data_IF_411784473289
#
_entry.id   IF_411784473289
#
_cell.length_a   1.000
_cell.length_b   1.000
_cell.length_c   1.000
_cell.angle_alpha   90.00
_cell.angle_beta   90.00
_cell.angle_gamma   90.00
#
_symmetry.space_group_name_H-M   'P 1'
#
loop_
_entity.id
_entity.type
_entity.pdbx_description
1 polymer ?
#
# COMPACT_ATOMS: atom_id res chain seq x y z
N UNK A 1 -0.19 37.42 20.22
CA UNK A 1 0.85 36.97 19.57
C UNK A 1 -0.38 35.86 19.08
N UNK A 2 -0.39 34.83 19.85
CA UNK A 2 -1.05 33.82 19.48
C UNK A 2 -2.30 33.72 19.09
N UNK A 3 -3.01 34.23 18.87
CA UNK A 3 -4.10 34.25 18.01
C UNK A 3 -4.12 34.92 16.21
N UNK A 4 -2.98 35.99 16.38
CA UNK A 4 -2.65 36.41 15.40
C UNK A 4 -1.27 34.80 15.13
N UNK A 5 -0.71 34.09 15.46
CA UNK A 5 0.29 33.30 14.70
C UNK A 5 -0.46 31.98 14.25
N UNK A 6 -1.82 31.89 14.72
CA UNK A 6 -2.55 31.22 14.59
C UNK A 6 -3.41 30.94 13.50
N UNK A 7 -3.52 32.76 12.94
CA UNK A 7 -3.92 32.78 11.79
C UNK A 7 -2.91 33.32 10.47
N UNK A 8 -1.86 32.42 10.60
CA UNK A 8 -0.72 32.44 9.55
C UNK A 8 -0.08 33.61 9.14
N UNK A 9 -0.05 34.89 10.47
CA UNK A 9 0.82 35.76 10.32
C UNK A 9 2.24 35.95 10.60
N UNK A 10 3.09 35.27 9.76
CA UNK A 10 4.43 35.52 9.46
C UNK A 10 5.50 36.41 10.76
N UNK A 11 5.06 37.91 11.11
CA UNK A 11 5.77 38.28 11.98
C UNK A 11 4.92 38.02 13.36
N UNK A 12 4.07 37.57 13.88
CA UNK A 12 3.62 36.66 14.78
C UNK A 12 4.00 35.64 15.14
N UNK A 13 3.57 34.78 14.15
CA UNK A 13 4.34 33.68 14.33
C UNK A 13 5.76 33.50 14.65
N UNK A 14 6.94 34.27 13.67
CA UNK A 14 8.37 34.99 14.67
C UNK A 14 8.46 35.21 15.47
N UNK A 15 7.37 35.94 16.16
CA UNK A 15 7.18 36.51 17.38
C UNK A 15 7.09 35.51 18.90
N UNK A 16 6.45 34.60 18.21
CA UNK A 16 5.93 33.97 19.32
C UNK A 16 6.96 32.52 19.07
N UNK A 17 7.41 32.07 18.25
CA UNK A 17 9.40 31.43 18.26
C UNK A 17 10.02 32.07 19.37
N UNK A 18 10.03 33.44 19.12
CA UNK A 18 11.08 34.23 19.89
C UNK A 18 11.03 33.68 21.68
N UNK A 19 9.36 34.43 21.46
CA UNK A 19 8.73 34.09 23.14
C UNK A 19 9.23 32.40 23.94
N UNK A 20 8.77 31.48 22.88
CA UNK A 20 9.18 29.93 23.33
C UNK A 20 10.44 29.90 23.47
N UNK A 21 11.66 30.50 22.41
CA UNK A 21 12.82 30.30 22.81
C UNK A 21 13.47 30.95 24.41
N UNK A 22 13.11 32.03 24.59
CA UNK A 22 13.36 33.07 26.02
C UNK A 22 12.48 32.18 26.78
N UNK A 23 11.60 31.72 26.80
CA UNK A 23 10.79 31.49 28.05
C UNK A 23 9.81 32.74 28.48
N UNK A 24 9.57 34.10 27.71
CA UNK A 24 8.91 34.81 27.94
C UNK A 24 7.61 35.11 27.62
N UNK A 25 6.38 34.99 29.15
CA UNK A 25 5.05 34.45 28.80
C UNK A 25 4.74 32.96 28.62
N UNK A 26 5.48 32.34 28.33
CA UNK A 26 5.54 31.06 27.93
C UNK A 26 6.30 30.07 28.66
N UNK A 27 6.60 28.53 28.78
CA UNK A 27 7.50 27.83 29.32
C UNK A 27 8.64 27.55 28.02
N UNK A 28 9.88 27.71 28.22
CA UNK A 28 11.43 27.72 27.21
C UNK A 28 10.61 26.36 26.68
N UNK A 29 10.34 26.38 25.73
CA UNK A 29 11.05 25.18 24.43
C UNK A 29 11.22 25.83 23.26
N UNK A 30 12.23 25.07 23.34
CA UNK A 30 13.22 25.30 21.79
C UNK A 30 12.82 24.21 20.56
N UNK A 31 11.52 23.07 20.46
CA UNK A 31 11.32 22.13 20.02
C UNK A 31 10.11 23.39 19.04
N UNK A 32 9.53 23.57 20.30
CA UNK A 32 8.15 25.03 19.52
C UNK A 32 8.87 25.73 19.12
N UNK A 33 10.40 26.54 19.35
CA UNK A 33 10.33 27.62 18.73
C UNK A 33 10.99 27.75 17.41
N UNK A 34 11.35 26.74 17.15
CA UNK A 34 12.14 26.66 16.00
C UNK A 34 10.67 25.88 15.01
N UNK A 35 9.68 25.01 15.43
CA UNK A 35 8.60 25.29 14.77
C UNK A 35 8.07 26.49 14.27
N UNK A 36 7.52 27.22 15.12
CA UNK A 36 7.09 28.62 14.72
C UNK A 36 8.26 29.45 13.83
N UNK A 37 9.44 29.32 14.24
CA UNK A 37 10.31 29.99 13.01
C UNK A 37 10.01 29.25 11.67
N UNK A 38 10.09 28.14 11.60
CA UNK A 38 9.74 27.18 10.24
C UNK A 38 8.14 27.98 9.63
N UNK A 39 7.54 27.88 10.64
CA UNK A 39 6.29 28.14 9.58
C UNK A 39 6.50 29.44 8.90
N UNK A 40 6.80 30.89 9.72
CA UNK A 40 7.27 31.91 9.01
C UNK A 40 7.82 31.91 8.08
N UNK A 41 9.42 31.36 8.19
CA UNK A 41 10.05 30.95 7.35
C UNK A 41 10.11 30.67 5.90
N UNK A 42 8.65 29.76 5.65
CA UNK A 42 8.35 28.87 4.90
C UNK A 42 7.51 30.00 4.20
N UNK A 43 6.94 31.15 4.52
CA UNK A 43 5.99 32.37 4.42
C UNK A 43 7.07 32.83 3.73
N UNK A 44 8.07 33.31 4.11
CA UNK A 44 9.32 34.27 3.34
C UNK A 44 9.87 35.12 4.21
N UNK A 45 9.37 34.64 5.38
CA UNK A 45 9.43 36.02 6.41
C UNK A 45 11.15 36.15 6.92
N UNK A 46 12.16 37.10 6.55
CA UNK A 46 13.51 36.72 6.41
C UNK A 46 13.82 36.82 8.00
N UNK A 47 13.40 37.53 8.92
CA UNK A 47 14.10 37.18 10.12
C UNK A 47 13.63 36.04 10.80
N UNK A 48 12.53 35.13 10.17
CA UNK A 48 12.29 34.26 10.45
C UNK A 48 13.25 33.25 9.96
N UNK A 49 13.65 33.25 8.57
CA UNK A 49 14.81 32.40 7.79
C UNK A 49 15.85 32.69 8.69
N UNK A 50 16.22 33.66 9.27
CA UNK A 50 17.35 34.04 9.94
C UNK A 50 17.68 32.82 11.32
N UNK A 51 16.30 33.21 12.04
CA UNK A 51 16.16 32.65 13.30
C UNK A 51 16.49 31.18 13.35
N UNK A 52 15.60 30.62 12.42
CA UNK A 52 15.79 29.27 11.48
C UNK A 52 17.16 28.69 11.43
N UNK A 53 17.84 29.55 10.90
CA UNK A 53 18.88 29.36 10.25
C UNK A 53 20.06 28.98 11.58
N UNK A 54 20.12 29.87 12.76
CA UNK A 54 20.66 30.19 14.11
C UNK A 54 20.18 28.62 14.52
N UNK A 55 19.01 28.01 14.21
CA UNK A 55 18.31 26.91 15.16
C UNK A 55 19.34 25.61 14.33
N UNK A 56 18.84 25.72 13.77
CA UNK A 56 20.22 24.15 12.75
C UNK A 56 21.60 24.41 12.81
N UNK A 57 22.18 26.20 12.99
CA UNK A 57 23.48 26.07 13.09
C UNK A 57 23.78 25.36 14.59
N UNK A 58 23.14 25.49 15.59
CA UNK A 58 23.56 25.12 16.71
C UNK A 58 22.82 24.14 17.23
N UNK A 59 22.01 23.49 16.33
CA UNK A 59 21.53 22.25 17.43
C UNK A 59 20.15 22.55 18.38
N UNK A 60 19.63 23.80 18.01
CA UNK A 60 18.59 24.35 19.09
C UNK A 60 17.16 24.25 18.99
N UNK A 61 16.67 23.08 19.14
CA UNK A 61 15.23 22.11 18.62
C UNK A 61 14.90 22.00 17.32
N UNK A 62 15.76 21.60 16.62
CA UNK A 62 15.96 20.71 15.44
C UNK A 62 17.65 20.24 15.93
N UNK A 63 17.95 18.97 15.16
CA UNK A 63 19.35 18.80 15.13
C UNK A 63 20.06 19.35 14.38
N UNK A 64 21.58 19.61 14.80
CA UNK A 64 22.42 20.19 14.22
C UNK A 64 22.45 19.97 12.78
N UNK A 65 22.26 20.81 12.17
CA UNK A 65 22.56 20.85 10.18
C UNK A 65 22.98 22.00 9.72
N UNK A 66 24.20 22.29 9.30
CA UNK A 66 25.08 22.82 8.96
C UNK A 66 24.19 23.33 7.27
N UNK A 67 24.32 22.26 6.39
CA UNK A 67 23.58 22.24 4.86
C UNK A 67 22.24 23.19 5.25
N UNK A 68 21.30 23.38 6.02
CA UNK A 68 20.35 23.41 6.82
C UNK A 68 20.46 25.03 7.06
N UNK A 69 21.34 24.93 7.81
CA UNK A 69 21.75 26.57 8.25
C UNK A 69 22.10 27.25 7.12
N UNK A 70 22.87 27.36 6.54
CA UNK A 70 23.21 27.69 5.10
C UNK A 70 22.20 28.17 3.86
N UNK A 71 21.34 27.23 3.73
CA UNK A 71 20.04 27.34 3.07
C UNK A 71 19.40 28.53 3.67
N UNK A 72 18.76 28.37 4.44
CA UNK A 72 18.13 29.37 5.61
C UNK A 72 18.59 30.88 5.50
N UNK A 73 19.79 30.56 5.73
CA UNK A 73 20.22 32.36 5.71
C UNK A 73 20.73 32.97 4.61
N UNK A 74 21.05 31.76 3.67
CA UNK A 74 20.72 32.52 2.15
C UNK A 74 19.56 32.87 1.92
N UNK A 75 18.21 32.21 1.79
CA UNK A 75 17.25 32.77 1.79
C UNK A 75 16.84 34.45 2.38
N UNK A 76 17.96 34.54 3.64
CA UNK A 76 17.47 35.51 4.61
C UNK A 76 18.15 36.55 3.98
N UNK A 77 19.56 36.18 3.41
CA UNK A 77 20.21 37.37 2.87
C UNK A 77 19.66 37.73 1.50
N UNK A 78 19.15 37.33 0.73
CA UNK A 78 19.13 37.32 -0.59
C UNK A 78 17.75 38.40 -0.28
N UNK A 79 17.23 38.53 0.90
CA UNK A 79 16.05 40.08 1.40
C UNK A 79 16.64 40.48 1.61
N UNK A 80 18.14 40.69 1.57
CA UNK A 80 18.70 42.20 2.89
C UNK A 80 18.92 42.12 3.92
N UNK A 81 19.03 40.77 4.68
CA UNK A 81 19.39 40.33 5.88
C UNK A 81 20.79 40.69 6.17
N UNK A 82 21.52 41.38 6.82
CA UNK A 82 22.82 42.07 7.12
C UNK A 82 23.40 40.49 8.28
N UNK A 83 22.69 40.25 8.98
CA UNK A 83 22.97 39.28 9.91
C UNK A 83 23.28 37.68 9.39
N UNK A 84 21.98 37.80 8.64
CA UNK A 84 22.24 36.14 7.69
C UNK A 84 23.56 36.46 6.43
N UNK A 85 23.81 37.62 5.74
CA UNK A 85 24.83 37.92 5.52
C UNK A 85 26.53 37.36 6.04
N UNK A 86 26.19 38.16 7.26
CA UNK A 86 27.35 37.63 8.15
C UNK A 86 27.59 36.43 8.67
N UNK A 87 26.61 35.09 9.15
CA UNK A 87 26.43 34.21 9.52
C UNK A 87 27.10 33.59 8.29
N UNK A 88 26.34 34.06 7.20
CA UNK A 88 26.95 32.67 5.93
C UNK A 88 28.27 32.77 5.86
N UNK A 89 29.44 34.46 5.84
CA UNK A 89 30.74 34.62 5.76
C UNK A 89 31.12 33.78 7.02
N UNK A 90 30.35 33.69 8.65
CA UNK A 90 31.27 33.27 9.69
C UNK A 90 31.21 31.66 9.22
N UNK A 91 30.18 31.14 8.60
CA UNK A 91 30.47 29.68 8.41
C UNK A 91 31.51 29.30 7.26
N UNK A 92 31.42 30.05 6.12
CA UNK A 92 32.37 29.87 5.60
C UNK A 92 33.84 29.95 5.57
N UNK A 93 34.03 30.91 7.01
CA UNK A 93 35.10 31.06 7.20
C UNK A 93 36.19 29.88 8.28
N UNK A 94 34.73 29.45 8.30
CA UNK A 94 35.19 28.33 9.58
C UNK A 94 35.32 26.72 8.96
N UNK A 95 34.80 26.76 7.92
CA UNK A 95 35.09 25.61 6.49
C UNK A 95 36.77 25.48 5.90
N UNK A 96 37.32 26.55 6.78
CA UNK A 96 38.85 26.64 6.33
C UNK A 96 39.70 26.48 7.47
N UNK A 97 40.08 25.19 7.60
CA UNK A 97 41.39 24.70 8.89
C UNK A 97 42.59 25.07 8.07
N UNK A 98 43.70 25.59 7.98
CA UNK A 98 44.79 25.31 7.59
C UNK A 98 45.55 23.92 7.70
N UNK A 99 45.46 22.89 6.72
CA UNK A 99 46.16 21.70 6.36
C UNK A 99 47.12 21.64 5.18
N UNK A 100 48.21 20.90 5.30
CA UNK A 100 48.95 20.88 4.46
C UNK A 100 48.40 20.53 3.28
N UNK A 101 49.16 21.05 2.25
CA UNK A 101 48.88 20.55 0.79
C UNK A 101 49.23 18.73 0.85
N UNK A 102 48.48 17.97 0.66
CA UNK A 102 48.33 17.07 0.04
C UNK A 102 48.30 17.29 -1.45
N UNK A 103 48.76 15.86 -2.07
CA UNK A 103 49.19 16.05 -3.77
C UNK A 103 47.49 16.60 -4.23
N UNK A 104 47.12 17.42 -5.04
CA UNK A 104 45.63 17.37 -5.85
C UNK A 104 45.01 16.31 -6.38
N UNK A 105 44.15 15.62 -5.40
CA UNK A 105 43.42 14.48 -6.36
C UNK A 105 42.34 15.29 -7.07
N UNK A 106 41.84 14.90 -8.25
CA UNK A 106 40.64 15.52 -8.77
C UNK A 106 39.61 16.01 -8.26
N UNK A 107 38.96 16.74 -8.65
CA UNK A 107 37.68 17.38 -7.75
C UNK A 107 36.85 16.14 -7.72
N UNK A 108 36.35 15.82 -6.29
CA UNK A 108 35.36 14.62 -6.42
C UNK A 108 34.54 15.13 -6.58
N UNK A 109 33.98 14.79 -7.62
CA UNK A 109 32.64 15.23 -8.43
C UNK A 109 31.23 15.07 -7.20
N UNK A 110 30.44 15.97 -6.89
CA UNK A 110 29.65 15.67 -6.30
C UNK A 110 28.49 14.56 -6.68
N UNK A 111 28.48 13.00 -6.15
CA UNK A 111 27.73 12.04 -6.78
C UNK A 111 26.28 12.60 -7.30
N UNK A 112 26.06 12.42 -8.53
CA UNK A 112 24.40 12.99 -8.71
C UNK A 112 23.65 12.22 -8.13
N UNK A 113 22.10 12.60 -7.95
CA UNK A 113 21.41 11.95 -7.18
C UNK A 113 21.12 10.25 -7.96
N UNK A 114 21.05 9.98 -8.86
CA UNK A 114 21.26 8.86 -9.43
C UNK A 114 22.38 7.89 -9.04
N UNK A 115 23.60 8.94 -9.12
CA UNK A 115 24.53 8.19 -8.47
C UNK A 115 24.48 7.60 -7.29
N UNK A 116 23.89 8.15 -5.92
CA UNK A 116 23.60 8.37 -4.34
C UNK A 116 22.34 7.17 -5.10
N UNK A 117 21.52 6.87 -5.44
CA UNK A 117 20.83 6.04 -6.00
C UNK A 117 21.30 4.69 -6.31
N UNK A 118 22.65 4.67 -7.27
CA UNK A 118 22.84 3.27 -7.32
C UNK A 118 23.82 3.13 -6.33
N UNK A 119 24.32 3.83 -5.14
CA UNK A 119 25.57 3.38 -4.28
C UNK A 119 24.40 2.95 -2.84
N UNK A 120 23.18 3.46 -3.18
CA UNK A 120 22.27 2.80 -2.07
C UNK A 120 21.66 1.08 -2.38
N UNK A 121 21.58 1.37 -3.73
CA UNK A 121 21.21 -0.47 -4.35
C UNK A 121 22.82 -1.18 -3.91
N UNK A 122 23.64 -0.80 -4.56
CA UNK A 122 25.26 -1.33 -4.15
C UNK A 122 25.62 -1.98 -2.72
N UNK A 123 25.34 -1.36 -1.77
CA UNK A 123 25.54 -0.90 -0.79
C UNK A 123 24.65 -2.29 0.23
N UNK A 124 25.77 -2.66 1.57
CA UNK A 124 25.28 -4.21 2.11
C UNK A 124 25.04 -3.76 3.30
N UNK A 125 25.39 -2.33 4.06
CA UNK A 125 25.23 -1.91 5.32
C UNK A 125 24.30 -1.00 5.74
N UNK A 126 23.35 -1.20 6.37
CA UNK A 126 21.84 -1.08 6.31
C UNK A 126 21.83 0.55 6.51
N UNK A 127 22.79 0.99 7.53
CA UNK A 127 23.11 2.28 8.13
C UNK A 127 23.53 3.31 6.87
N UNK A 128 24.16 2.98 6.55
CA UNK A 128 25.13 3.72 5.19
C UNK A 128 24.00 3.24 4.02
N UNK A 129 23.01 2.70 3.58
CA UNK A 129 22.67 2.54 2.74
C UNK A 129 20.90 3.47 2.65
N UNK A 130 20.69 3.10 4.11
CA UNK A 130 19.86 4.00 4.31
C UNK A 130 19.91 5.71 3.97
N UNK A 131 21.01 5.52 4.11
CA UNK A 131 21.73 7.38 4.33
C UNK A 131 22.26 7.68 3.03
N UNK A 132 22.63 6.58 1.87
CA UNK A 132 22.74 7.40 0.77
C UNK A 132 21.13 7.47 0.14
N UNK A 133 20.00 6.16 0.43
CA UNK A 133 19.12 6.67 0.08
C UNK A 133 18.38 8.15 0.29
N UNK A 134 18.46 8.77 1.37
CA UNK A 134 17.93 9.97 1.86
C UNK A 134 18.58 11.05 1.23
N UNK A 135 19.96 10.92 1.12
CA UNK A 135 20.73 11.74 0.31
C UNK A 135 19.75 12.00 -1.33
N UNK A 136 19.82 10.68 -1.87
CA UNK A 136 19.34 10.76 -3.61
C UNK A 136 18.19 11.65 -3.44
N UNK A 137 17.24 11.09 -2.73
CA UNK A 137 15.70 11.18 -2.57
C UNK A 137 15.60 12.63 -2.15
N UNK A 138 16.59 13.19 -1.72
CA UNK A 138 16.65 15.14 -1.11
C UNK A 138 17.07 15.49 -2.38
N UNK A 139 18.22 14.98 -3.25
CA UNK A 139 18.65 15.98 -4.30
C UNK A 139 17.47 15.59 -5.55
N UNK A 140 15.90 14.56 -5.52
CA UNK A 140 15.20 14.47 -6.37
C UNK A 140 15.08 13.63 -7.02
N UNK A 141 15.75 12.47 -6.78
CA UNK A 141 15.49 11.18 -7.70
C UNK A 141 14.57 10.62 -7.50
N UNK A 142 13.30 10.18 -8.58
CA UNK A 142 12.61 10.29 -8.23
C UNK A 142 12.08 8.49 -7.82
N UNK A 143 12.97 7.57 -8.23
CA UNK A 143 13.01 6.14 -7.90
C UNK A 143 13.50 6.35 -6.68
N UNK A 144 14.01 7.10 -5.68
CA UNK A 144 14.95 7.15 -4.55
C UNK A 144 13.77 7.72 -3.75
N UNK A 145 13.19 8.39 -4.35
CA UNK A 145 11.84 9.08 -3.36
C UNK A 145 10.34 7.79 -3.09
N UNK A 146 10.58 7.43 -4.06
CA UNK A 146 9.61 6.33 -4.20
C UNK A 146 9.93 5.02 -3.38
N UNK A 147 10.99 4.90 -3.42
CA UNK A 147 11.85 3.35 -2.30
C UNK A 147 11.84 4.38 -1.03
N UNK A 148 12.05 5.99 -0.63
CA UNK A 148 12.30 6.16 0.96
C UNK A 148 10.90 5.94 1.08
N UNK A 149 9.89 6.64 0.20
CA UNK A 149 8.04 6.54 0.86
C UNK A 149 8.17 5.15 1.22
N UNK A 150 8.33 3.83 0.67
CA UNK A 150 8.22 2.80 0.88
C UNK A 150 8.68 2.27 2.22
N UNK A 151 10.35 2.59 2.32
CA UNK A 151 11.29 2.86 3.81
C UNK A 151 10.09 3.27 4.94
N UNK A 152 9.65 4.50 4.95
CA UNK A 152 8.65 5.41 6.16
C UNK A 152 7.05 3.99 6.30
N UNK A 153 6.79 3.80 4.90
CA UNK A 153 5.43 2.78 4.73
C UNK A 153 5.79 1.62 5.67
N UNK A 154 6.58 0.63 5.41
CA UNK A 154 7.08 -0.52 5.96
C UNK A 154 7.90 -0.18 7.63
N UNK A 155 8.49 0.81 7.68
CA UNK A 155 9.33 1.10 8.85
C UNK A 155 11.02 0.44 8.59
N UNK A 156 10.89 0.28 7.65
CA UNK A 156 12.37 -0.86 6.82
C UNK A 156 13.77 0.57 7.29
N UNK A 157 14.74 0.45 7.97
CA UNK A 157 15.80 1.16 8.10
C UNK A 157 15.21 3.02 8.40
N UNK A 158 14.11 3.03 8.53
CA UNK A 158 13.53 4.31 9.16
C UNK A 158 11.97 4.18 9.94
N UNK A 159 11.65 4.76 10.97
CA UNK A 159 10.76 4.52 11.71
C UNK A 159 9.26 4.74 10.92
N UNK A 160 8.44 3.62 11.26
CA UNK A 160 7.11 3.80 9.98
C UNK A 160 6.52 5.23 10.60
N UNK A 161 6.54 5.35 9.51
CA UNK A 161 5.30 7.26 9.07
C UNK A 161 4.66 7.07 7.59
N UNK A 162 3.04 6.80 7.70
CA UNK A 162 2.44 6.83 6.81
C UNK A 162 2.46 8.34 6.27
N UNK A 163 2.75 9.41 6.84
CA UNK A 163 2.43 10.70 6.31
C UNK A 163 3.69 11.21 5.45
N UNK A 164 4.81 10.70 6.16
CA UNK A 164 6.18 10.86 5.54
C UNK A 164 6.35 9.87 4.16
N UNK A 165 5.50 8.87 4.16
CA UNK A 165 5.24 7.97 2.85
C UNK A 165 4.96 8.44 1.78
N UNK A 166 3.37 9.25 2.11
CA UNK A 166 2.66 9.91 1.05
C UNK A 166 3.18 11.00 0.13
N UNK A 167 3.91 11.58 1.84
CA UNK A 167 4.98 12.87 0.91
C UNK A 167 6.13 12.35 0.15
N UNK A 168 6.71 11.31 0.56
CA UNK A 168 7.84 11.28 -0.74
C UNK A 168 6.99 10.40 -2.26
N UNK A 169 5.86 9.49 -1.86
CA UNK A 169 5.40 9.22 -3.05
C UNK A 169 4.97 10.15 -3.85
N UNK A 170 4.14 11.20 -3.26
CA UNK A 170 3.79 12.48 -4.03
C UNK A 170 4.80 12.93 -4.99
N UNK A 171 5.89 13.62 -4.68
CA UNK A 171 7.18 13.95 -4.82
C UNK A 171 7.82 13.20 -5.99
N UNK A 172 7.63 11.93 -5.98
CA UNK A 172 7.91 10.89 -7.33
C UNK A 172 7.47 11.50 -8.12
N UNK A 173 5.71 11.27 -7.83
CA UNK A 173 4.52 10.87 -8.50
C UNK A 173 4.53 11.80 -9.44
N UNK A 174 4.39 13.79 -8.62
CA UNK A 174 4.90 14.75 -9.54
C UNK A 174 5.83 14.77 -10.65
N UNK A 175 6.69 14.07 -10.26
CA UNK A 175 7.89 14.33 -11.26
C UNK A 175 7.48 12.82 -12.35
N UNK A 176 6.03 12.28 -12.43
CA UNK A 176 6.16 11.22 -13.18
C UNK A 176 6.16 9.95 -13.19
N UNK A 177 7.03 9.55 -12.25
CA UNK A 177 7.50 7.77 -11.68
C UNK A 177 6.04 7.24 -12.15
N UNK A 178 5.87 6.31 -12.46
CA UNK A 178 4.64 5.58 -12.59
C UNK A 178 4.50 4.48 -11.01
N UNK A 179 5.49 4.03 -10.96
CA UNK A 179 4.84 3.23 -9.35
C UNK A 179 4.76 3.97 -8.19
N UNK A 180 5.39 5.52 -8.01
CA UNK A 180 4.85 6.23 -6.80
C UNK A 180 3.76 6.76 -7.47
N UNK A 181 3.09 6.93 -8.72
CA UNK A 181 1.50 7.32 -8.36
C UNK A 181 0.56 6.13 -8.46
N UNK A 182 1.08 5.19 -8.70
CA UNK A 182 0.34 4.03 -7.76
C UNK A 182 0.55 3.86 -6.70
N UNK A 183 1.45 4.22 -5.90
CA UNK A 183 1.80 4.06 -4.88
C UNK A 183 0.92 5.59 -3.97
N UNK A 184 0.77 5.93 -4.62
CA UNK A 184 0.05 7.99 -4.06
C UNK A 184 -1.89 7.33 -4.34
N UNK A 185 -1.90 6.62 -5.36
CA UNK A 185 -3.24 6.02 -5.38
C UNK A 185 -3.40 5.17 -4.74
N UNK A 186 -2.76 4.17 -4.27
CA UNK A 186 -2.95 3.36 -3.04
C UNK A 186 -3.14 3.76 -1.46
N UNK A 187 -2.24 4.88 -0.95
CA UNK A 187 -2.98 5.89 -0.48
C UNK A 187 -3.94 6.37 0.01
N UNK A 188 -4.25 7.40 -1.36
CA UNK A 188 -5.79 7.88 -1.21
C UNK A 188 -7.03 6.97 -0.73
N UNK A 189 -6.82 5.82 -1.80
CA UNK A 189 -7.74 4.84 -1.47
C UNK A 189 -7.95 4.25 -0.23
N UNK A 190 -6.97 3.94 0.74
CA UNK A 190 -7.03 3.48 2.03
C UNK A 190 -7.23 4.71 3.26
N UNK A 191 -6.49 5.68 2.96
CA UNK A 191 -6.57 6.71 3.55
C UNK A 191 -5.49 6.97 4.46
N UNK A 192 -4.25 6.05 4.06
CA UNK A 192 -2.86 6.11 4.52
C UNK A 192 -2.37 7.52 4.26
N UNK A 193 -1.27 8.09 5.53
CA UNK A 193 -1.15 9.48 5.66
C UNK A 193 -1.59 10.57 4.79
N UNK A 194 -3.36 10.38 4.37
CA UNK A 194 -3.62 11.12 3.88
C UNK A 194 -5.12 10.63 3.95
N UNK A 195 -6.13 11.95 3.83
CA UNK A 195 -7.48 11.45 4.22
C UNK A 195 -8.00 10.47 3.08
N UNK A 196 -8.97 9.54 3.30
CA UNK A 196 -9.26 8.73 2.23
C UNK A 196 -9.86 9.64 1.21
N UNK A 197 -9.61 9.23 -0.26
CA UNK A 197 -10.52 9.93 -1.34
C UNK A 197 -10.42 9.05 -2.83
N UNK A 198 -11.38 8.28 -2.97
CA UNK A 198 -11.41 7.35 -4.10
C UNK A 198 -11.34 8.46 -5.22
N UNK A 199 -12.02 9.75 -5.50
CA UNK A 199 -11.33 10.64 -6.65
C UNK A 199 -10.14 10.46 -7.11
N UNK A 200 -9.40 11.55 -6.13
CA UNK A 200 -8.32 10.85 -5.88
C UNK A 200 -7.36 10.36 -6.26
N UNK A 201 -7.43 8.67 -5.91
CA UNK A 201 -7.16 7.59 -6.11
C UNK A 201 -7.06 7.16 -7.86
N UNK A 202 -8.58 7.30 -8.20
CA UNK A 202 -8.44 7.03 -9.24
C UNK A 202 -7.84 7.82 -10.49
N UNK A 203 -7.54 9.06 -10.03
CA UNK A 203 -6.79 10.02 -11.06
C UNK A 203 -5.12 9.53 -10.92
N UNK A 204 -4.53 9.12 -10.04
CA UNK A 204 -3.46 8.90 -9.63
C UNK A 204 -2.99 7.58 -10.27
N UNK A 205 -3.71 6.44 -10.25
CA UNK A 205 -3.69 5.50 -11.14
C UNK A 205 -3.96 5.18 -12.83
N UNK A 206 -4.52 6.18 -13.04
CA UNK A 206 -5.40 6.60 -14.38
C UNK A 206 -3.35 6.64 -15.23
N UNK A 207 -3.20 7.77 -14.22
CA UNK A 207 -1.47 8.26 -14.60
C UNK A 207 -0.47 7.09 -14.50
N UNK A 208 -0.39 6.23 -13.45
CA UNK A 208 0.93 4.96 -13.60
C UNK A 208 -0.25 3.79 -14.45
N UNK A 209 -1.42 3.73 -14.89
CA UNK A 209 -1.68 2.76 -15.57
C UNK A 209 -1.57 2.86 -17.84
N UNK A 210 -1.77 4.77 -17.57
CA UNK A 210 -1.23 5.09 -18.87
C UNK A 210 -0.08 4.78 -19.18
N UNK A 211 0.78 4.87 -18.23
CA UNK A 211 2.15 4.73 -18.49
C UNK A 211 2.56 3.14 -18.04
N UNK A 212 1.62 2.26 -17.96
CA UNK A 212 1.90 0.52 -18.57
C UNK A 212 2.25 0.02 -17.24
N UNK A 213 2.01 0.51 -16.00
CA UNK A 213 1.61 -0.21 -14.82
C UNK A 213 0.86 -0.93 -14.50
N UNK A 214 0.52 -2.20 -14.43
CA UNK A 214 -0.04 -3.48 -14.73
C UNK A 214 -0.95 -3.00 -13.32
N UNK A 215 -0.34 -3.06 -12.17
CA UNK A 215 -1.17 -2.94 -10.81
C UNK A 215 -2.26 -1.80 -10.71
N UNK A 216 -1.53 -0.64 -11.17
CA UNK A 216 -2.61 0.44 -11.53
C UNK A 216 -3.73 -0.15 -12.40
N UNK A 217 -3.31 -0.16 -14.05
CA UNK A 217 -4.20 -1.27 -14.52
C UNK A 217 -5.21 -1.75 -13.82
N UNK A 218 -4.69 -2.52 -13.25
CA UNK A 218 -6.20 -3.66 -12.37
C UNK A 218 -7.05 -2.91 -11.78
N UNK A 219 -6.08 -1.96 -10.68
CA UNK A 219 -6.90 -1.49 -9.91
C UNK A 219 -7.73 0.09 -10.50
N UNK A 220 -7.41 0.39 -11.41
CA UNK A 220 -8.38 1.35 -12.16
C UNK A 220 -9.33 0.41 -12.97
N UNK A 221 -9.38 -0.66 -13.20
CA UNK A 221 -10.76 -1.89 -13.69
C UNK A 221 -11.59 -2.17 -12.82
N UNK A 222 -11.18 -2.32 -11.19
CA UNK A 222 -11.67 -2.32 -10.31
C UNK A 222 -12.76 -1.08 -9.84
N UNK A 223 -11.95 0.08 -9.78
CA UNK A 223 -12.49 1.43 -9.49
C UNK A 223 -14.11 1.64 -10.85
N UNK A 224 -13.31 1.50 -11.90
CA UNK A 224 -14.66 1.25 -12.83
C UNK A 224 -16.10 0.16 -12.47
N UNK A 225 -15.26 -0.74 -12.23
CA UNK A 225 -16.38 -2.02 -12.32
C UNK A 225 -17.67 -1.57 -10.67
N UNK A 226 -16.64 -0.74 -9.79
CA UNK A 226 -17.34 -0.52 -8.56
C UNK A 226 -18.00 0.62 -8.51
N UNK A 227 -17.48 1.53 -9.43
CA UNK A 227 -17.90 2.95 -9.47
C UNK A 227 -17.43 3.76 -8.54
N UNK A 228 -16.27 3.54 -7.72
CA UNK A 228 -15.38 3.82 -6.84
C UNK A 228 -14.62 5.18 -7.11
N UNK A 229 -14.96 6.41 -6.82
CA UNK A 229 -14.19 7.54 -7.11
C UNK A 229 -14.31 8.15 -8.88
N UNK A 230 -15.11 7.30 -9.60
CA UNK A 230 -15.34 7.26 -10.84
C UNK A 230 -17.03 6.57 -11.20
N UNK A 231 -17.68 7.25 -11.90
CA UNK A 231 -18.95 6.20 -12.92
C UNK A 231 -18.52 5.50 -13.24
N UNK A 232 -19.74 4.31 -12.25
CA UNK A 232 -19.15 2.82 -13.24
C UNK A 232 -19.29 2.54 -14.04
N UNK A 233 -18.87 2.27 -15.22
CA UNK A 233 -18.50 1.86 -16.41
C UNK A 233 -17.74 0.24 -16.31
N UNK A 234 -18.76 -0.86 -16.56
CA UNK A 234 -17.90 -1.93 -16.86
C UNK A 234 -17.21 -2.18 -18.06
N UNK A 235 -17.81 -1.92 -19.35
CA UNK A 235 -16.87 -1.96 -20.39
C UNK A 235 -15.02 -1.13 -20.01
N UNK A 236 -15.15 -0.44 -19.62
CA UNK A 236 -14.08 0.19 -19.32
C UNK A 236 -13.32 -0.49 -18.57
N UNK A 237 -13.90 -1.11 -17.51
CA UNK A 237 -13.38 -2.31 -16.33
C UNK A 237 -12.46 -3.24 -17.11
N UNK A 238 -13.06 -3.86 -18.43
CA UNK A 238 -12.94 -4.90 -19.19
C UNK A 238 -11.32 -4.18 -20.07
N UNK A 239 -11.54 -2.99 -20.31
CA UNK A 239 -10.55 -2.49 -21.33
C UNK A 239 -9.30 -2.28 -20.34
N UNK A 240 -9.13 -2.10 -19.15
CA UNK A 240 -7.97 -1.70 -18.05
C UNK A 240 -7.33 -3.12 -17.64
N UNK A 241 -8.70 -4.03 -17.06
CA UNK A 241 -8.39 -5.52 -17.04
C UNK A 241 -7.44 -6.33 -18.10
N UNK A 242 -8.28 -5.94 -19.21
CA UNK A 242 -7.64 -6.14 -20.19
C UNK A 242 -5.86 -6.42 -20.57
N UNK A 243 -5.55 -5.05 -20.67
CA UNK A 243 -4.38 -4.42 -21.07
C UNK A 243 -3.38 -5.06 -19.72
N UNK A 244 -3.79 -5.20 -18.39
CA UNK A 244 -3.20 -5.71 -17.09
C UNK A 244 -3.36 -7.27 -17.54
N UNK A 245 -3.83 -8.29 -17.85
CA UNK A 245 -4.00 -9.59 -17.83
C UNK A 245 -3.16 -10.07 -18.84
N UNK A 246 -3.10 -9.47 -20.25
CA UNK A 246 -1.93 -9.31 -21.54
C UNK A 246 -0.97 -9.14 -20.72
N UNK A 247 -0.29 -8.40 -20.25
CA UNK A 247 0.73 -8.18 -19.28
C UNK A 247 1.27 -9.23 -18.12
N UNK A 248 0.60 -10.31 -17.94
CA UNK A 248 0.44 -11.50 -16.96
C UNK A 248 -0.06 -11.30 -15.57
N UNK A 249 -1.05 -10.19 -15.60
CA UNK A 249 -1.16 -10.44 -13.74
C UNK A 249 -2.25 -10.71 -14.04
N UNK A 250 -2.05 -12.04 -12.92
CA UNK A 250 -2.67 -13.43 -12.51
C UNK A 250 -4.05 -12.34 -12.20
N UNK A 251 -4.23 -11.47 -11.26
CA UNK A 251 -5.21 -11.50 -10.64
C UNK A 251 -6.12 -10.50 -11.54
N UNK A 252 -5.78 -9.94 -12.72
CA UNK A 252 -6.00 -9.34 -14.18
C UNK A 252 -6.85 -10.02 -15.04
N UNK A 253 -6.33 -11.06 -14.91
CA UNK A 253 -6.64 -12.35 -15.90
C UNK A 253 -7.83 -13.22 -15.30
N UNK A 254 -7.92 -13.51 -13.72
CA UNK A 254 -8.95 -13.60 -12.65
C UNK A 254 -10.32 -13.01 -13.16
N UNK A 255 -9.80 -11.59 -13.09
CA UNK A 255 -10.78 -10.68 -13.25
C UNK A 255 -11.50 -10.58 -14.34
N UNK A 256 -10.48 -10.38 -15.25
CA UNK A 256 -11.18 -10.68 -16.99
C UNK A 256 -12.08 -11.83 -17.29
N UNK A 257 -11.28 -12.93 -16.91
CA UNK A 257 -12.15 -14.25 -16.58
C UNK A 257 -13.74 -14.22 -16.00
N UNK A 258 -13.70 -13.49 -14.87
CA UNK A 258 -15.07 -13.33 -14.39
C UNK A 258 -15.95 -12.46 -15.34
N UNK A 259 -15.59 -11.32 -15.97
CA UNK A 259 -15.94 -10.28 -16.44
C UNK A 259 -16.73 -11.17 -17.89
N UNK A 260 -15.76 -11.93 -18.18
CA UNK A 260 -16.46 -13.16 -19.51
C UNK A 260 -17.60 -14.10 -19.39
N UNK A 261 -17.54 -14.35 -17.68
CA UNK A 261 -18.00 -15.72 -17.51
C UNK A 261 -19.72 -14.95 -17.05
N UNK A 262 -19.45 -13.69 -16.40
CA UNK A 262 -21.07 -13.24 -16.44
C UNK A 262 -21.64 -12.11 -17.05
N UNK A 263 -20.83 -11.63 -18.42
CA UNK A 263 -21.08 -11.14 -19.65
C UNK A 263 -21.42 -9.82 -18.59
N UNK A 264 -20.16 -9.30 -18.08
CA UNK A 264 -20.00 -7.84 -17.31
C UNK A 264 -19.10 -6.81 -18.40
N UNK A 265 -19.88 -5.96 -18.99
CA UNK A 265 -18.85 -5.44 -19.89
C UNK A 265 -18.79 -5.86 -21.06
N UNK A 266 -18.75 -7.23 -21.13
CA UNK A 266 -18.39 -7.97 -22.66
C UNK A 266 -19.33 -8.85 -22.56
N UNK A 267 -19.77 -9.23 -23.98
CA UNK A 267 -20.88 -10.40 -23.96
C UNK A 267 -20.06 -11.99 -23.14
N UNK A 268 -20.73 -12.64 -22.72
CA UNK A 268 -21.08 -13.91 -22.04
C UNK A 268 -20.62 -14.44 -22.78
N UNK A 269 -19.08 -15.21 -22.71
CA UNK A 269 -18.39 -16.18 -23.11
C UNK A 269 -17.37 -17.32 -22.18
N UNK A 270 -18.21 -18.46 -21.76
CA UNK A 270 -17.31 -18.95 -21.29
C UNK A 270 -15.99 -19.74 -21.47
N UNK A 271 -16.08 -20.03 -22.88
CA UNK A 271 -14.06 -20.21 -23.22
C UNK A 271 -13.54 -19.42 -22.95
N UNK A 272 -14.18 -18.06 -23.23
CA UNK A 272 -12.81 -16.91 -22.86
C UNK A 272 -12.73 -16.66 -21.17
N UNK A 273 -13.52 -16.96 -20.36
CA UNK A 273 -13.73 -17.23 -19.11
C UNK A 273 -12.77 -18.20 -18.89
N UNK A 274 -12.97 -20.01 -19.27
CA UNK A 274 -11.95 -20.80 -18.68
C UNK A 274 -11.00 -20.54 -19.20
N UNK A 275 -10.53 -20.22 -20.70
CA UNK A 275 -8.84 -19.73 -20.86
C UNK A 275 -8.30 -18.33 -20.13
N UNK A 276 -8.46 -17.70 -19.78
CA UNK A 276 -8.18 -16.46 -18.79
C UNK A 276 -8.00 -16.67 -17.41
N UNK A 277 -9.09 -18.05 -16.81
CA UNK A 277 -8.78 -18.78 -15.50
C UNK A 277 -7.47 -19.67 -15.69
N UNK A 278 -7.27 -20.49 -16.76
CA UNK A 278 -6.22 -20.78 -16.98
C UNK A 278 -5.25 -20.16 -16.53
N UNK A 279 -4.82 -19.48 -17.59
CA UNK A 279 -4.20 -18.70 -17.46
C UNK A 279 -3.12 -17.69 -16.04
N UNK A 280 -3.80 -17.54 -14.94
CA UNK A 280 -4.05 -16.94 -14.08
C UNK A 280 -3.70 -18.29 -12.86
N UNK A 281 -4.35 -19.30 -13.00
CA UNK A 281 -4.56 -20.55 -12.42
C UNK A 281 -2.86 -21.50 -12.57
N UNK A 282 -2.43 -21.66 -13.28
CA UNK A 282 -1.28 -21.97 -14.10
C UNK A 282 0.26 -21.11 -13.56
N UNK A 283 -0.26 -19.43 -13.35
CA UNK A 283 0.15 -18.88 -12.04
C UNK A 283 -0.07 -19.00 -10.33
N UNK A 284 -0.24 -20.18 -9.85
CA UNK A 284 -0.83 -20.12 -9.07
C UNK A 284 -2.00 -19.44 -8.46
N UNK A 285 -2.74 -18.63 -9.01
CA UNK A 285 -3.60 -17.76 -8.02
C UNK A 285 -4.74 -18.82 -7.63
N UNK A 286 -5.06 -18.55 -6.40
CA UNK A 286 -5.93 -19.73 -5.63
C UNK A 286 -7.30 -19.27 -6.42
N UNK A 287 -7.77 -17.77 -6.36
CA UNK A 287 -9.49 -18.14 -6.57
C UNK A 287 -9.06 -18.43 -8.49
N UNK A 288 -8.53 -18.29 -9.02
CA UNK A 288 -8.30 -18.82 -10.36
C UNK A 288 -8.02 -20.21 -10.88
N UNK A 289 -7.61 -20.72 -9.52
CA UNK A 289 -7.41 -22.44 -9.30
C UNK A 289 -9.26 -22.95 -9.38
N UNK A 290 -9.87 -22.46 -8.42
CA UNK A 290 -11.28 -22.56 -7.58
C UNK A 290 -11.57 -22.58 -9.25
N UNK A 291 -12.39 -21.31 -9.55
CA UNK A 291 -13.29 -20.77 -10.62
C UNK A 291 -13.09 -21.72 -11.96
N UNK A 292 -11.46 -22.28 -12.46
CA UNK A 292 -11.17 -23.05 -13.41
C UNK A 292 -12.18 -24.70 -12.67
N UNK A 293 -12.00 -24.55 -11.99
CA UNK A 293 -12.52 -26.13 -10.91
C UNK A 293 -13.93 -25.89 -11.24
N UNK A 294 -14.59 -24.79 -10.82
CA UNK A 294 -15.99 -24.47 -11.57
C UNK A 294 -16.00 -25.21 -12.52
N UNK A 295 -15.29 -24.73 -13.80
CA UNK A 295 -15.74 -24.33 -15.17
C UNK A 295 -15.38 -26.34 -15.80
N UNK A 296 -14.76 -27.14 -15.25
CA UNK A 296 -14.38 -28.13 -15.38
C UNK A 296 -16.02 -28.55 -14.56
N UNK A 297 -15.92 -28.77 -13.04
CA UNK A 297 -17.10 -29.30 -12.72
C UNK A 297 -18.80 -29.23 -13.42
N UNK A 298 -18.59 -28.08 -13.94
CA UNK A 298 -19.83 -27.98 -15.05
C UNK A 298 -19.77 -27.58 -16.29
N UNK A 299 -19.03 -28.16 -17.09
CA UNK A 299 -18.79 -27.88 -18.03
C UNK A 299 -18.98 -26.45 -19.18
N UNK A 300 -18.78 -25.25 -18.25
CA UNK A 300 -18.40 -24.28 -18.72
C UNK A 300 -16.91 -23.77 -19.69
N UNK A 301 -17.35 -23.80 -20.62
CA UNK A 301 -16.16 -23.34 -21.79
C UNK A 301 -15.04 -24.32 -21.87
N UNK A 302 -14.99 -25.48 -21.29
CA UNK A 302 -14.12 -26.83 -21.22
C UNK A 302 -14.99 -27.94 -21.02
N UNK A 303 -14.63 -29.15 -21.82
CA UNK A 303 -15.11 -30.62 -21.39
C UNK A 303 -15.65 -30.48 -19.83
N UNK A 304 -16.62 -31.14 -19.73
CA UNK A 304 -16.79 -31.22 -18.79
C UNK A 304 -16.33 -32.50 -17.58
N UNK A 305 -15.44 -32.53 -16.47
CA UNK A 305 -14.20 -32.91 -15.96
C UNK A 305 -14.33 -33.24 -14.69
N UNK A 306 -14.46 -34.52 -13.80
CA UNK A 306 -14.98 -33.74 -12.17
C UNK A 306 -13.45 -33.60 -11.95
N UNK A 307 -12.78 -34.60 -12.36
CA UNK A 307 -11.30 -35.50 -11.64
C UNK A 307 -10.95 -33.96 -11.91
N UNK A 308 -10.43 -33.38 -13.43
CA UNK A 308 -9.80 -31.81 -13.81
C UNK A 308 -10.32 -31.10 -12.37
N UNK A 309 -11.43 -30.91 -12.18
CA UNK A 309 -12.43 -29.80 -11.32
C UNK A 309 -11.44 -30.86 -9.71
N UNK A 310 -11.29 -31.31 -9.23
CA UNK A 310 -10.85 -31.73 -8.00
C UNK A 310 -9.65 -31.27 -8.00
N UNK A 311 -8.90 -31.78 -9.00
CA UNK A 311 -7.61 -31.47 -9.19
C UNK A 311 -6.98 -29.65 -9.07
N UNK A 312 -7.78 -28.85 -9.59
CA UNK A 312 -7.84 -28.04 -9.50
C UNK A 312 -8.29 -26.51 -8.22
N UNK A 313 -9.28 -27.50 -7.64
CA UNK A 313 -10.16 -27.56 -6.22
C UNK A 313 -8.91 -27.67 -5.16
N UNK A 314 -7.85 -28.68 -4.93
CA UNK A 314 -7.22 -29.17 -4.50
C UNK A 314 -5.85 -27.95 -4.46
N UNK A 315 -5.50 -27.54 -5.91
CA UNK A 315 -4.26 -27.10 -5.55
C UNK A 315 -4.69 -25.52 -4.91
N UNK A 316 -6.01 -25.02 -5.00
CA UNK A 316 -6.44 -23.80 -4.38
C UNK A 316 -7.14 -24.05 -2.63
N UNK A 317 -7.40 -25.25 -2.37
CA UNK A 317 -7.24 -25.49 -1.25
C UNK A 317 -6.46 -25.82 -0.34
N UNK A 318 -5.66 -26.09 -0.56
CA UNK A 318 -3.89 -26.09 -0.14
C UNK A 318 -3.02 -24.77 0.07
N UNK A 319 -3.54 -23.54 -0.87
CA UNK A 319 -2.91 -22.36 0.05
C UNK A 319 -3.88 -21.72 0.89
N UNK A 320 -5.00 -22.58 1.27
CA UNK A 320 -5.40 -21.84 2.28
C UNK A 320 -7.24 -21.42 1.53
N UNK A 321 -7.56 -21.47 0.38
CA UNK A 321 -9.05 -20.87 -0.59
C UNK A 321 -10.26 -21.41 0.25
N UNK A 322 -10.33 -21.03 0.75
CA UNK A 322 -11.67 -21.47 1.66
C UNK A 322 -13.01 -21.50 1.03
N UNK A 323 -13.23 -21.35 -0.30
CA UNK A 323 -13.97 -21.94 -1.27
C UNK A 323 -13.46 -22.98 -1.47
N UNK A 324 -12.32 -22.96 -1.96
CA UNK A 324 -11.59 -24.29 -2.75
C UNK A 324 -11.80 -25.54 -1.81
N UNK A 325 -11.68 -25.33 -0.64
CA UNK A 325 -11.87 -25.83 0.49
C UNK A 325 -13.64 -26.54 0.43
N UNK A 326 -14.18 -25.91 0.58
CA UNK A 326 -15.12 -26.40 0.67
C UNK A 326 -15.80 -27.03 -0.55
N UNK A 327 -15.51 -26.33 -1.69
CA UNK A 327 -15.68 -27.13 -2.87
C UNK A 327 -15.42 -28.65 -2.73
N UNK A 328 -14.00 -29.00 -2.36
CA UNK A 328 -13.48 -30.50 -2.23
C UNK A 328 -14.00 -30.95 -1.21
N UNK A 329 -14.33 -30.14 -0.19
CA UNK A 329 -15.66 -30.87 0.72
C UNK A 329 -16.21 -31.86 0.09
N UNK A 330 -17.41 -31.06 -0.61
CA UNK A 330 -18.33 -31.36 -1.40
C UNK A 330 -18.22 -32.36 -2.71
N UNK A 331 -16.87 -32.70 -3.44
CA UNK A 331 -16.84 -33.46 -4.10
C UNK A 331 -16.29 -35.05 -3.40
N UNK A 332 -15.94 -34.81 -2.07
CA UNK A 332 -15.36 -36.29 -1.28
C UNK A 332 -16.92 -36.26 -0.72
N UNK A 333 -17.56 -35.73 0.06
CA UNK A 333 -18.89 -35.70 0.02
C UNK A 333 -19.68 -36.79 -0.73
N UNK A 334 -19.62 -36.43 -2.29
CA UNK A 334 -20.81 -36.93 -2.87
C UNK A 334 -19.73 -38.10 -4.12
N UNK A 335 -18.87 -38.21 -4.12
CA UNK A 335 -17.47 -39.05 -4.95
C UNK A 335 -17.90 -38.54 -6.21
N UNK A 336 -17.56 -37.21 -6.39
CA UNK A 336 -17.52 -36.51 -7.88
C UNK A 336 -16.01 -36.36 -8.30
N UNK A 337 -15.09 -36.93 -9.22
CA UNK A 337 -13.95 -36.75 -9.13
C UNK A 337 -13.13 -37.37 -7.99
N UNK A 338 -13.46 -37.77 -7.59
CA UNK A 338 -12.45 -38.68 -6.43
C UNK A 338 -13.72 -39.55 -5.22
N UNK A 339 -12.49 -40.71 -5.31
CA UNK A 339 -14.19 -41.44 -4.14
C UNK A 339 -14.80 -41.14 -3.00
N UNK A 340 -15.93 -41.32 -2.91
CA UNK A 340 -16.47 -41.05 -1.72
C UNK A 340 -15.84 -41.17 -0.54
N UNK A 341 -15.38 -40.22 0.43
CA UNK A 341 -14.78 -40.17 1.08
C UNK A 341 -15.28 -39.29 2.54
N UNK A 342 -16.61 -39.31 3.29
CA UNK A 342 -17.11 -38.52 4.14
C UNK A 342 -15.87 -38.03 5.08
N UNK A 343 -15.05 -38.69 5.47
CA UNK A 343 -13.59 -37.82 6.42
C UNK A 343 -12.97 -37.01 6.30
N UNK A 344 -12.55 -37.20 4.71
CA UNK A 344 -11.79 -36.02 3.63
C UNK A 344 -12.94 -34.91 3.99
N UNK A 345 -14.61 -35.01 3.65
CA UNK A 345 -14.76 -34.03 3.35
C UNK A 345 -15.68 -33.00 4.84
N UNK A 346 -14.99 -34.01 5.84
CA UNK A 346 -15.15 -33.22 7.18
C UNK A 346 -14.11 -31.95 7.02
N UNK A 347 -12.91 -32.87 7.08
CA UNK A 347 -11.51 -32.07 7.11
C UNK A 347 -11.61 -31.07 6.10
N UNK A 348 -11.46 -30.93 4.94
CA UNK A 348 -12.14 -29.83 4.45
C UNK A 348 -13.11 -29.02 4.56
N UNK A 349 -14.24 -29.33 4.97
CA UNK A 349 -15.46 -28.29 5.52
C UNK A 349 -14.27 -27.43 6.94
N UNK A 350 -14.16 -28.20 7.53
CA UNK A 350 -13.48 -27.63 8.91
C UNK A 350 -12.54 -26.47 8.80
N UNK A 351 -11.67 -27.14 7.68
CA UNK A 351 -10.55 -25.43 7.36
C UNK A 351 -11.73 -24.72 6.54
N UNK A 352 -12.34 -25.04 6.28
CA UNK A 352 -13.23 -23.78 5.12
C UNK A 352 -14.11 -22.76 6.65
N UNK A 353 -14.16 -23.67 7.50
CA UNK A 353 -15.92 -23.05 8.56
C UNK A 353 -14.82 -22.57 9.17
N UNK A 354 -13.41 -22.54 9.86
CA UNK A 354 -12.62 -22.26 10.33
C UNK A 354 -12.29 -20.70 10.29
N UNK A 355 -12.43 -20.75 8.48
CA UNK A 355 -12.05 -19.24 8.17
C UNK A 355 -13.35 -18.66 8.12
N UNK A 356 -14.80 -18.94 8.28
CA UNK A 356 -15.66 -18.49 8.51
C UNK A 356 -16.51 -18.56 7.49
N UNK A 357 -16.44 -19.55 6.38
CA UNK A 357 -17.07 -20.09 5.17
C UNK A 357 -18.52 -20.28 6.02
N UNK A 358 -19.50 -19.72 5.69
CA UNK A 358 -21.03 -19.62 6.11
C UNK A 358 -21.58 -21.81 5.60
N UNK A 359 -21.32 -21.58 4.64
CA UNK A 359 -21.70 -22.85 4.00
C UNK A 359 -20.50 -24.14 4.32
N UNK A 360 -19.53 -24.06 4.96
CA UNK A 360 -19.11 -25.03 5.35
C UNK A 360 -19.28 -25.05 7.00
N UNK A 361 -19.60 -24.21 7.22
CA UNK A 361 -19.59 -24.15 9.03
C UNK A 361 -21.11 -25.13 9.03
N UNK A 362 -21.77 -25.19 7.86
CA UNK A 362 -23.17 -25.52 7.79
C UNK A 362 -23.29 -26.65 7.58
N UNK A 363 -22.73 -27.30 6.49
CA UNK A 363 -22.22 -28.40 6.07
C UNK A 363 -21.19 -29.32 7.55
N UNK A 364 -20.32 -28.61 8.04
CA UNK A 364 -19.77 -29.32 9.22
C UNK A 364 -20.64 -29.50 10.09
N UNK A 365 -21.84 -28.39 10.38
CA UNK A 365 -22.60 -28.73 11.21
C UNK A 365 -23.86 -30.26 11.46
N UNK A 366 -23.72 -30.27 9.97
CA UNK A 366 -25.04 -31.62 9.42
C UNK A 366 -23.92 -33.08 9.72
N UNK A 367 -22.81 -32.66 9.57
CA UNK A 367 -22.17 -33.95 9.54
C UNK A 367 -21.76 -34.37 10.92
N UNK A 368 -21.43 -33.33 12.05
CA UNK A 368 -21.75 -33.51 13.41
C UNK A 368 -23.51 -34.26 13.81
N UNK A 369 -24.21 -33.38 13.11
CA UNK A 369 -25.42 -34.12 13.55
C UNK A 369 -25.96 -35.47 13.02
N UNK A 370 -25.27 -35.77 11.91
CA UNK A 370 -25.54 -37.32 11.31
C UNK A 370 -24.42 -38.17 11.65
N UNK A 371 -23.56 -37.51 12.21
CA UNK A 371 -22.40 -38.64 12.32
C UNK A 371 -21.69 -38.93 11.39
N UNK A 372 -21.92 -38.30 10.14
CA UNK A 372 -21.24 -38.76 8.52
C UNK A 372 -19.69 -38.08 8.57
N UNK A 373 -18.41 -39.11 8.89
CA UNK A 373 -17.30 -38.82 8.79
C UNK A 373 -16.82 -38.24 10.24
N UNK A 374 -17.64 -38.22 10.95
CA UNK A 374 -17.52 -37.94 12.29
C UNK A 374 -18.26 -38.45 13.64
N UNK A 375 -18.01 -38.84 14.58
CA UNK A 375 -19.01 -39.38 15.70
C UNK A 375 -20.01 -37.90 15.74
N UNK A 376 -20.83 -38.49 16.32
CA UNK A 376 -22.33 -37.80 15.99
C UNK A 376 -22.00 -36.88 17.30
N UNK A 377 -22.31 -35.40 17.26
CA UNK A 377 -22.33 -34.79 18.43
C UNK A 377 -23.24 -33.38 18.09
N UNK A 378 -24.10 -33.40 18.62
CA UNK A 378 -25.18 -32.80 18.73
C UNK A 378 -24.46 -31.04 19.50
N UNK A 379 -24.01 -30.79 20.27
CA UNK A 379 -23.37 -29.54 20.98
C UNK A 379 -22.38 -29.42 19.91
N UNK A 380 -21.56 -29.67 19.10
CA UNK A 380 -21.17 -29.49 17.84
C UNK A 380 -21.87 -29.28 16.58
N UNK A 381 -22.56 -29.44 16.23
CA UNK A 381 -23.49 -29.26 15.46
C UNK A 381 -24.28 -28.06 15.55
N UNK A 382 -24.96 -27.83 16.94
CA UNK A 382 -25.35 -26.67 17.28
C UNK A 382 -24.49 -25.34 17.23
N UNK A 383 -23.43 -25.53 17.83
CA UNK A 383 -22.15 -24.56 17.97
C UNK A 383 -21.64 -24.04 16.37
N UNK A 384 -21.74 -24.97 14.92
CA UNK A 384 -21.62 -24.58 14.26
C UNK A 384 -22.78 -24.23 13.10
N UNK A 385 -23.91 -24.83 13.31
CA UNK A 385 -25.06 -23.68 12.69
C UNK A 385 -25.25 -22.90 13.40
N UNK A 386 -24.86 -22.30 14.89
CA UNK A 386 -25.09 -20.89 15.37
C UNK A 386 -24.06 -19.65 14.59
N UNK A 387 -22.95 -20.22 14.39
CA UNK A 387 -22.05 -19.73 13.82
C UNK A 387 -22.17 -19.30 11.94
N UNK A 388 -23.00 -20.31 11.55
CA UNK A 388 -23.50 -19.70 10.24
C UNK A 388 -25.02 -19.06 10.44
N UNK A 389 -25.62 -19.46 11.16
CA UNK A 389 -26.93 -18.48 11.35
C UNK A 389 -26.78 -17.17 11.37
N UNK A 390 -25.58 -16.93 11.94
CA UNK A 390 -25.80 -15.11 12.49
C UNK A 390 -25.04 -14.98 11.25
N UNK A 391 -24.28 -15.45 10.83
CA UNK A 391 -24.06 -15.09 9.10
C UNK A 391 -25.32 -15.01 7.92
N UNK A 392 -26.10 -15.35 8.49
CA UNK A 392 -27.49 -14.95 7.18
C UNK A 392 -27.57 -16.50 6.54
N UNK A 393 -27.06 -17.76 7.35
CA UNK A 393 -27.39 -18.48 6.48
C UNK A 393 -28.76 -19.07 6.46
N UNK A 394 -29.67 -19.25 5.81
CA UNK A 394 -30.96 -20.08 5.89
C UNK A 394 -31.22 -21.11 6.43
N UNK A 395 -29.95 -22.33 5.90
CA UNK A 395 -30.43 -23.47 6.25
C UNK A 395 -29.52 -23.86 7.68
N UNK A 396 -28.74 -23.09 7.96
CA UNK A 396 -28.32 -23.26 9.36
C UNK A 396 -28.95 -22.71 10.31
N UNK A 397 -29.85 -21.51 9.78
CA UNK A 397 -30.96 -20.89 11.13
C UNK A 397 -31.86 -21.96 11.41
N UNK A 398 -32.42 -22.84 9.59
CA UNK A 398 -33.45 -23.70 10.11
C UNK A 398 -32.77 -25.03 10.95
N UNK A 399 -32.03 -25.49 10.89
CA UNK A 399 -31.30 -26.32 11.27
C UNK A 399 -31.12 -26.32 12.52
N UNK A 400 -30.34 -25.11 13.48
CA UNK A 400 -30.14 -24.50 14.71
C UNK A 400 -31.56 -24.64 15.60
N UNK A 401 -32.49 -24.38 14.28
CA UNK A 401 -33.87 -24.40 15.18
C UNK A 401 -34.68 -25.70 15.51
N UNK A 402 -34.13 -26.22 15.37
CA UNK A 402 -34.47 -28.09 15.62
C UNK A 402 -33.91 -29.20 16.51
N UNK A 403 -31.77 -27.93 16.77
CA UNK A 403 -31.56 -28.46 17.51
C UNK A 403 -31.83 -28.01 19.08
N UNK A 404 -32.61 -27.22 19.09
CA UNK A 404 -33.61 -26.59 20.15
C UNK A 404 -34.44 -27.13 20.66
#
# INVERSE_FOLDING_TARGET
>A
FKMAANRDHPPAQNQLGYCCYKGEGVARDYTQAAAWFRRAAEQGYAPAQCNLGACYKNGTGVPQDTAQAVKWYSLAAQQGSADAKQQLEALEKNSSPNKPKAPEQPPVSEKTAEQWYKAYLDEKEEEKRTAYLVRAAAMGCAPAQNQLGYCYDSGTGVPKDPAQATSWYRKAAEQGFATAQYNLGVCYKNGTGVPKDAAQAVSWYRKAAEQGDVDAQNNLGVCYESGAGVPKDTAQAVVWYRKAAEQGLARAQCNLGICYDDGTGVPQDTAQAAAWYRKAADQGFARAQNNLGVCYRDGAGVPKDPVQAVDWYRKAAEQGYATAQYNLGVCYKNGKGVPKDAAQAVDWYRKAAEQGYADAQCNLGYCYETGAGVPKDLAQAARWYRKAAEQGQTIAQYNLGICY
#
